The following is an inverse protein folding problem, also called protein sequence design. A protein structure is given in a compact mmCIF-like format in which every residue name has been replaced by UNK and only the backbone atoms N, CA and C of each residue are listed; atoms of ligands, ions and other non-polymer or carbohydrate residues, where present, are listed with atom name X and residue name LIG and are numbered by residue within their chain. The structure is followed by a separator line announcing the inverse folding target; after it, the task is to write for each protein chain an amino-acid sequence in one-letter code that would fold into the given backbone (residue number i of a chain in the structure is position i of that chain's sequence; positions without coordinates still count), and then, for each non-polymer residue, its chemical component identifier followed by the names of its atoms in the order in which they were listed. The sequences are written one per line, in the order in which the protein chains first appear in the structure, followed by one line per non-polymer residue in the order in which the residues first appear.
data_IF_903990988461
#
_entry.id   IF_903990988461
#
_cell.length_a   1.000
_cell.length_b   1.000
_cell.length_c   1.000
_cell.angle_alpha   90.00
_cell.angle_beta   90.00
_cell.angle_gamma   90.00
#
_symmetry.space_group_name_H-M   'P 1'
#
loop_
_entity.id
_entity.type
_entity.pdbx_description
1 polymer ?
#
# COMPACT_ATOMS: atom_id res chain seq x y z
N UNK A 1 -11.89 7.13 9.63
CA UNK A 1 -10.47 6.64 8.88
C UNK A 1 -11.19 5.61 8.24
N UNK A 2 -10.32 5.63 6.90
CA UNK A 2 -10.55 4.01 6.04
C UNK A 2 -10.50 2.95 6.25
N UNK A 3 -11.47 2.04 6.35
CA UNK A 3 -11.56 0.60 6.64
C UNK A 3 -10.42 -0.15 5.20
N UNK A 4 -9.80 -0.61 5.35
CA UNK A 4 -9.13 -1.62 4.35
C UNK A 4 -9.49 -3.22 4.86
N UNK A 5 -8.95 -4.28 3.58
CA UNK A 5 -8.54 -5.31 3.80
C UNK A 5 -7.82 -5.43 2.73
N UNK A 6 -6.94 -6.33 3.35
CA UNK A 6 -5.62 -6.89 1.99
C UNK A 6 -6.24 -7.74 1.01
N UNK A 7 -5.95 -7.29 -0.30
CA UNK A 7 -6.17 -8.23 -0.91
C UNK A 7 -5.12 -9.61 -0.86
N UNK A 8 -5.69 -11.03 -1.86
CA UNK A 8 -4.76 -11.84 -1.49
C UNK A 8 -3.47 -12.07 -1.92
N UNK A 9 -2.85 -12.74 -1.64
CA UNK A 9 -1.45 -12.34 -2.01
C UNK A 9 -1.29 -12.79 -3.66
N UNK A 10 -1.67 -14.12 -4.06
CA UNK A 10 -2.04 -14.10 -5.28
C UNK A 10 -2.62 -13.14 -6.67
N UNK A 11 -3.85 -12.41 -5.87
CA UNK A 11 -4.30 -11.25 -6.82
C UNK A 11 -2.76 -10.15 -7.18
N UNK A 12 -2.54 -9.77 -5.73
CA UNK A 12 -1.00 -8.99 -5.66
C UNK A 12 -0.23 -8.85 -6.54
N UNK A 13 0.17 -10.76 -6.63
CA UNK A 13 1.87 -11.03 -7.58
C UNK A 13 1.00 -11.29 -9.24
N UNK A 14 -0.19 -11.65 -9.36
CA UNK A 14 -1.09 -11.87 -10.88
C UNK A 14 -0.63 -10.47 -11.59
N UNK A 15 -0.88 -9.20 -10.88
CA UNK A 15 -0.64 -8.03 -11.44
C UNK A 15 0.71 -7.66 -11.71
N UNK A 16 1.62 -7.92 -10.93
CA UNK A 16 3.12 -7.56 -11.21
C UNK A 16 3.64 -8.68 -12.54
N UNK A 17 4.56 -7.83 -13.06
CA UNK A 17 5.46 -8.20 -14.01
C UNK A 17 7.11 -8.70 -13.21
N UNK A 18 7.31 -9.66 -13.82
CA UNK A 18 8.96 -10.47 -13.40
C UNK A 18 10.21 -9.66 -14.08
N UNK A 19 9.52 -9.06 -15.34
CA UNK A 19 10.87 -8.08 -15.57
C UNK A 19 10.82 -6.77 -15.81
N UNK A 20 9.97 -6.24 -15.02
CA UNK A 20 9.53 -4.68 -14.04
C UNK A 20 10.24 -4.57 -12.81
N UNK A 21 10.97 -3.72 -12.61
CA UNK A 21 11.22 -3.28 -11.22
C UNK A 21 10.38 -3.29 -10.12
N UNK A 22 9.58 -3.65 -9.36
CA UNK A 22 9.00 -3.83 -8.41
C UNK A 22 9.36 -2.50 -6.99
N UNK A 23 8.69 -1.79 -6.62
CA UNK A 23 8.29 -1.06 -5.38
C UNK A 23 6.96 -0.90 -4.20
N UNK A 24 7.58 -0.97 -3.23
CA UNK A 24 6.77 -1.25 -2.33
C UNK A 24 5.99 0.39 -1.21
N UNK A 25 5.06 0.95 -1.64
CA UNK A 25 5.21 2.07 -0.61
C UNK A 25 3.78 1.71 0.44
N UNK A 26 4.30 1.61 1.42
CA UNK A 26 2.74 1.68 2.71
C UNK A 26 2.80 2.74 3.59
N UNK A 27 1.41 2.91 3.53
CA UNK A 27 1.16 3.90 4.47
C UNK A 27 0.98 4.08 6.18
N UNK A 28 1.22 4.45 6.60
CA UNK A 28 1.57 4.72 8.52
C UNK A 28 0.28 5.00 9.18
N UNK A 29 -0.47 5.10 8.03
CA UNK A 29 -1.70 5.64 8.98
C UNK A 29 -2.90 4.95 8.93
N UNK A 30 -3.89 4.60 8.25
CA UNK A 30 -5.43 3.62 8.25
C UNK A 30 -4.61 2.31 7.92
N UNK A 31 -4.02 1.91 6.85
CA UNK A 31 -3.98 0.97 6.60
C UNK A 31 -2.69 0.18 7.52
N UNK A 32 -1.66 0.75 8.51
CA UNK A 32 -1.02 0.22 9.80
C UNK A 32 -2.10 -0.46 10.49
N UNK A 33 -3.02 1.17 11.08
CA UNK A 33 -4.09 0.51 11.80
C UNK A 33 -5.34 -0.54 11.68
N UNK A 34 -5.50 -0.81 10.37
CA UNK A 34 -5.87 -1.84 9.97
C UNK A 34 -5.52 -2.86 9.19
N UNK A 35 -4.02 -2.87 10.19
CA UNK A 35 -3.15 -4.38 9.57
C UNK A 35 -2.82 -4.79 8.16
N UNK A 36 -3.16 -3.86 7.24
CA UNK A 36 -3.29 -4.06 5.96
C UNK A 36 -1.86 -3.26 5.35
N UNK A 37 -0.79 -2.65 6.34
CA UNK A 37 -0.23 -2.09 5.63
C UNK A 37 0.96 -1.80 7.23
N UNK A 38 1.91 -1.02 7.07
CA UNK A 38 3.06 -0.78 8.02
C UNK A 38 4.05 -1.31 7.81
N UNK A 39 5.37 -1.00 8.48
CA UNK A 39 6.31 -1.98 8.21
C UNK A 39 6.91 -2.88 7.80
N UNK A 40 5.58 -3.63 8.98
CA UNK A 40 5.69 -5.18 9.20
C UNK A 40 5.33 -5.77 7.60
N UNK A 41 4.09 -5.32 7.55
CA UNK A 41 3.42 -5.93 6.47
C UNK A 41 4.12 -5.64 5.09
N UNK A 42 4.75 -4.17 4.99
CA UNK A 42 5.91 -4.47 3.91
C UNK A 42 7.02 -4.77 3.76
N UNK A 43 7.36 -5.83 4.64
CA UNK A 43 8.92 -6.30 5.08
C UNK A 43 8.53 -7.92 4.83
N UNK A 44 7.05 -8.01 4.72
CA UNK A 44 6.44 -9.33 4.56
C UNK A 44 6.26 -9.63 3.05
N UNK A 45 5.56 -8.72 2.78
CA UNK A 45 5.60 -8.73 0.92
C UNK A 45 6.51 -8.38 0.35
N UNK A 46 7.58 -7.65 0.64
CA UNK A 46 8.93 -7.91 0.24
C UNK A 46 9.68 -8.99 0.50
N UNK A 47 9.52 -9.58 1.54
CA UNK A 47 10.32 -11.36 1.55
C UNK A 47 9.48 -12.20 0.45
N UNK A 48 8.45 -12.15 0.15
CA UNK A 48 7.39 -12.66 -0.56
C UNK A 48 7.39 -12.68 -2.00
N UNK A 49 7.89 -11.62 -2.87
CA UNK A 49 7.93 -10.91 -3.62
C UNK A 49 9.22 -11.69 -4.11
N UNK A 50 10.49 -11.31 -3.15
CA UNK A 50 11.91 -11.72 -3.39
C UNK A 50 11.64 -13.49 -3.56
N UNK A 51 10.79 -14.11 -2.87
CA UNK A 51 11.15 -15.26 -2.86
C UNK A 51 10.63 -16.06 -4.32
N UNK A 52 9.47 -15.24 -4.72
CA UNK A 52 8.55 -15.41 -5.57
C UNK A 52 9.89 -15.07 -6.86
N UNK A 53 10.87 -14.46 -7.67
CA UNK A 53 11.24 -14.22 -8.03
C UNK A 53 11.06 -12.83 -8.64
N UNK A 54 10.42 -12.12 -7.97
CA UNK A 54 10.61 -10.26 -8.29
C UNK A 54 11.55 -10.02 -8.02
N UNK A 55 11.71 -8.71 -8.41
CA UNK A 55 13.00 -7.70 -8.34
C UNK A 55 12.46 -6.29 -7.76
N UNK A 56 12.02 -6.49 -6.37
CA UNK A 56 11.89 -5.41 -5.38
C UNK A 56 12.78 -4.52 -5.05
N UNK A 57 13.09 -3.49 -5.91
CA UNK A 57 14.43 -2.28 -5.47
C UNK A 57 13.93 -0.98 -4.88
N UNK A 58 12.76 -1.24 -4.14
CA UNK A 58 12.17 0.39 -3.27
C UNK A 58 11.33 -0.48 -2.51
N UNK A 59 11.84 -0.12 -0.99
CA UNK A 59 11.07 -0.16 -0.22
C UNK A 59 10.34 1.53 0.89
N UNK A 60 9.48 1.95 0.91
CA UNK A 60 9.09 3.19 2.15
C UNK A 60 7.97 3.31 2.47
N UNK A 61 7.93 3.80 3.91
CA UNK A 61 7.31 3.92 4.61
C UNK A 61 6.56 5.46 4.53
N UNK A 62 5.63 5.67 4.35
CA UNK A 62 5.09 6.73 4.27
C UNK A 62 3.99 7.41 5.60
N UNK A 63 4.18 8.26 6.57
CA UNK A 63 3.38 8.83 7.66
C UNK A 63 1.59 8.82 6.96
N UNK A 64 1.48 9.24 5.80
CA UNK A 64 0.02 9.07 5.48
C UNK A 64 0.30 9.31 3.62
N UNK A 65 -0.12 8.34 2.89
CA UNK A 65 -0.01 8.41 1.50
C UNK A 65 -1.13 9.30 0.87
N UNK A 66 -1.94 9.65 1.53
CA UNK A 66 -3.23 10.53 1.11
C UNK A 66 -2.59 12.11 1.43
N UNK A 67 -1.33 12.14 2.24
CA UNK A 67 -1.07 13.25 2.05
C UNK A 67 -0.06 13.45 0.96
N UNK A 68 -0.11 14.67 0.17
CA UNK A 68 1.03 15.04 -0.92
C UNK A 68 2.46 15.16 -0.69
N UNK A 69 2.33 16.23 0.75
CA UNK A 69 3.18 17.07 1.40
C UNK A 69 4.09 15.88 2.04
N UNK A 70 3.25 14.45 2.62
CA UNK A 70 4.21 14.04 3.20
C UNK A 70 4.58 12.59 2.15
N UNK A 71 4.17 12.12 1.19
CA UNK A 71 4.60 11.79 0.45
C UNK A 71 5.92 12.60 -0.62
N UNK A 72 6.96 12.48 0.60
CA UNK A 72 8.31 12.69 -0.35
C UNK A 72 8.78 12.44 -1.75
N UNK A 73 9.02 13.04 -2.50
CA UNK A 73 9.33 12.43 -3.96
C UNK A 73 10.42 12.19 -4.18
N UNK A 74 10.90 10.23 -3.22
CA UNK A 74 11.93 9.66 -3.64
C UNK A 74 12.59 9.37 -5.01
N UNK A 75 13.73 9.52 -5.55
CA UNK A 75 13.70 8.79 -6.99
C UNK A 75 13.46 7.25 -7.14
N UNK A 76 12.43 6.53 -6.81
CA UNK A 76 12.02 5.36 -7.24
C UNK A 76 12.61 4.71 -8.40
N UNK A 77 12.95 3.78 -8.19
CA UNK A 77 14.15 3.12 -9.51
C UNK A 77 12.82 2.02 -10.03
N UNK A 78 12.06 1.95 -9.56
CA UNK A 78 10.53 1.10 -9.46
C UNK A 78 9.94 1.63 -10.66
N UNK A 79 9.35 0.51 -11.85
CA UNK A 79 8.37 0.91 -12.76
C UNK A 79 7.30 0.34 -12.08
N UNK A 80 6.85 -0.22 -11.64
CA UNK A 80 5.31 -0.62 -10.93
C UNK A 80 5.53 -0.70 -9.24
N UNK A 81 4.76 0.50 -8.93
CA UNK A 81 5.01 0.79 -7.33
C UNK A 81 3.69 -0.68 -6.61
N UNK A 82 3.84 -1.08 -5.47
CA UNK A 82 2.59 -1.85 -4.65
C UNK A 82 2.45 -0.92 -3.68
N UNK A 83 0.93 -0.54 -3.74
CA UNK A 83 0.81 0.12 -2.20
C UNK A 83 -0.04 -0.20 -1.36
N UNK A 84 0.10 -0.43 -0.31
CA UNK A 84 -0.42 -0.69 0.99
C UNK A 84 -1.09 0.58 1.38
N UNK A 85 -2.18 0.53 0.54
CA UNK A 85 -3.09 2.44 1.18
C UNK A 85 -3.80 1.85 0.88
N UNK A 86 -4.71 3.15 1.26
CA UNK A 86 -6.80 3.02 0.86
C UNK A 86 -6.57 3.43 -0.37
N UNK A 87 -7.81 3.68 -1.16
CA UNK A 87 -8.30 3.99 -2.58
C UNK A 87 -7.62 5.36 -2.50
N UNK A 88 -7.81 6.34 -1.39
CA UNK A 88 -7.13 7.76 -1.74
C UNK A 88 -5.73 7.77 -1.64
N UNK A 89 -5.27 7.07 -1.04
CA UNK A 89 -3.52 6.69 -1.38
C UNK A 89 -3.29 6.42 -2.82
N UNK A 90 -3.82 5.38 -3.28
CA UNK A 90 -3.37 5.06 -4.40
C UNK A 90 -3.47 6.09 -5.46
N UNK A 91 -4.76 6.92 -5.27
CA UNK A 91 -4.94 7.99 -6.04
C UNK A 91 -3.93 9.23 -5.72
N UNK A 92 -3.56 9.44 -5.12
CA UNK A 92 -2.72 10.40 -4.57
C UNK A 92 -1.01 9.81 -5.37
N UNK A 93 -0.87 8.58 -5.41
CA UNK A 93 0.65 8.00 -5.94
C UNK A 93 0.71 7.94 -7.07
N UNK A 94 -0.62 7.68 -7.70
CA UNK A 94 -0.98 7.76 -9.41
C UNK A 94 -0.67 9.52 -9.75
N UNK A 95 -1.11 9.87 -8.95
CA UNK A 95 -1.19 11.41 -9.23
C UNK A 95 0.28 12.60 -9.28
N UNK A 96 1.22 11.68 -8.08
CA UNK A 96 2.60 12.02 -7.84
C UNK A 96 3.48 11.21 -9.01
N UNK A 97 3.57 9.73 -9.13
CA UNK A 97 3.75 9.35 -10.38
C UNK A 97 3.44 9.11 -11.59
N UNK A 98 2.78 10.08 -12.36
CA UNK A 98 2.18 9.39 -13.72
C UNK A 98 2.82 8.46 -14.46
N UNK A 99 4.43 8.35 -14.74
CA UNK A 99 4.71 7.60 -15.24
C UNK A 99 5.45 5.81 -14.83
N UNK A 100 4.99 5.84 -13.48
CA UNK A 100 5.11 4.91 -12.63
C UNK A 100 3.16 3.99 -12.77
N UNK A 101 3.52 2.56 -13.05
CA UNK A 101 2.07 1.84 -12.77
C UNK A 101 1.94 1.31 -10.85
N UNK A 102 0.77 1.71 -10.34
CA UNK A 102 0.53 1.96 -9.07
C UNK A 102 -0.15 0.47 -8.69
N UNK A 103 -0.11 -0.32 -8.65
CA UNK A 103 -0.50 -1.37 -8.35
C UNK A 103 -1.46 -1.62 -6.75
N UNK A 104 -2.48 -1.30 -6.44
CA UNK A 104 -3.17 -1.11 -5.11
C UNK A 104 -3.38 -2.83 -4.70
N UNK A 105 -2.61 -2.64 -3.35
CA UNK A 105 -2.69 -4.25 -2.65
C UNK A 105 -3.89 -4.45 -2.11
N UNK A 106 -4.86 -3.53 -0.93
CA UNK A 106 -5.84 -3.04 -0.71
C UNK A 106 -7.44 -3.10 -1.19
N UNK A 107 -8.37 -3.73 -0.39
CA UNK A 107 -9.42 -3.18 -1.37
C UNK A 107 -9.95 -2.01 -0.13
N UNK A 108 -10.35 -1.05 -0.34
CA UNK A 108 -11.20 0.04 0.46
C UNK A 108 -12.44 -0.37 0.98
N UNK A 109 -12.89 -0.59 2.10
CA UNK A 109 -14.13 -1.65 2.18
C UNK A 109 -15.05 -0.20 3.09
N UNK A 110 -14.71 0.50 3.63
CA UNK A 110 -15.30 1.57 4.16
C UNK A 110 -15.02 2.22 4.82
N UNK A 111 -15.81 3.41 5.67
CA UNK A 111 -15.38 4.42 6.83
C UNK A 111 -15.51 3.44 8.04
N UNK A 112 -14.66 3.80 9.00
CA UNK A 112 -15.16 3.43 10.96
C UNK A 112 -14.15 4.40 11.69
N UNK A 113 -14.64 4.04 12.90
CA UNK A 113 -13.35 4.43 14.08
C UNK A 113 -12.97 3.35 14.72
N UNK A 114 -12.00 3.73 15.67
CA UNK A 114 -11.45 2.78 16.52
C UNK A 114 -11.46 3.61 18.26
N UNK A 115 -11.74 2.93 19.11
CA UNK A 115 -11.34 2.93 20.03
C UNK A 115 -10.40 2.71 20.79
N UNK A 116 -10.59 3.84 22.04
CA UNK A 116 -9.22 3.21 22.86
C UNK A 116 -8.42 1.80 23.32
N UNK A 117 -9.08 0.84 23.21
CA UNK A 117 -8.42 -0.34 23.29
C UNK A 117 -8.48 -0.84 22.12
N UNK A 118 -8.27 -0.14 20.61
CA UNK A 118 -7.56 -0.53 19.53
C UNK A 118 -8.92 -1.35 18.76
N UNK A 119 -9.73 -1.83 19.21
CA UNK A 119 -11.10 -2.18 18.59
C UNK A 119 -11.56 -1.11 17.09
N UNK A 120 -11.50 -1.46 16.10
CA UNK A 120 -12.43 -1.31 14.72
C UNK A 120 -13.56 -1.67 14.53
N UNK A 121 -13.97 -0.35 14.45
CA UNK A 121 -15.41 -0.87 14.04
C UNK A 121 -15.87 0.20 12.75
N UNK A 122 -16.71 -0.95 11.25
CA UNK A 122 -16.71 -0.31 10.40
C UNK A 122 -18.64 0.08 10.24
N UNK A 123 -18.27 1.77 10.31
CA UNK A 123 -19.48 2.29 10.25
C UNK A 123 -20.36 2.87 9.26
N UNK A 124 -19.69 2.35 8.03
CA UNK A 124 -20.17 2.61 6.60
C UNK A 124 -19.19 1.78 5.81
N UNK A 125 -20.25 1.06 5.36
CA UNK A 125 -19.65 -0.11 3.84
C UNK A 125 -19.49 0.95 3.01
N UNK A 126 -18.99 0.85 2.18
CA UNK A 126 -18.83 1.70 0.18
C UNK A 126 -19.70 0.65 -0.69
#
# INVERSE_FOLDING_TARGET
MIITSSKPYGVIKGMLKKWKKIGIVSCNSCARVCETGGKEKMEELAERLKKDGFNVVDMELVPMACAIDAVKKPNYQADMLVALACDSGVLTLQALFPTKMIIPANDTIGLGARDVQGNIFVMKKF
#
